data_IF_415190625279
#
_entry.id   IF_415190625279
#
_cell.length_a   1.000
_cell.length_b   1.000
_cell.length_c   1.000
_cell.angle_alpha   90.00
_cell.angle_beta   90.00
_cell.angle_gamma   90.00
#
_symmetry.space_group_name_H-M   'P 1'
#
loop_
_entity.id
_entity.type
_entity.pdbx_description
1 polymer ?
#
# COMPACT_ATOMS: atom_id res chain seq x y z
N UNK A 1 10.96 9.12 -31.01
CA UNK A 1 10.50 7.46 -30.97
C UNK A 1 11.82 6.50 -30.56
N UNK A 2 11.83 5.98 -29.43
CA UNK A 2 12.60 4.74 -29.63
C UNK A 2 12.29 3.97 -30.06
N UNK A 3 13.04 3.71 -31.47
CA UNK A 3 12.36 1.91 -32.08
C UNK A 3 13.18 0.87 -31.48
N UNK A 4 13.49 0.78 -30.37
CA UNK A 4 14.08 -0.60 -29.93
C UNK A 4 13.04 -1.50 -29.04
N UNK A 5 13.66 -2.51 -29.42
CA UNK A 5 12.78 -4.07 -28.39
C UNK A 5 12.72 -3.75 -27.28
N UNK A 6 11.84 -4.04 -26.37
CA UNK A 6 11.94 -4.25 -25.55
C UNK A 6 11.58 -5.47 -24.28
N UNK A 7 12.60 -5.91 -23.77
CA UNK A 7 12.06 -7.61 -23.29
C UNK A 7 11.81 -7.37 -21.39
N UNK A 8 10.67 -7.71 -21.38
CA UNK A 8 10.47 -7.90 -20.32
C UNK A 8 10.32 -9.31 -19.38
N UNK A 9 10.57 -9.86 -18.45
CA UNK A 9 10.29 -11.54 -18.44
C UNK A 9 8.55 -11.57 -18.20
N UNK A 10 8.31 -12.61 -18.80
CA UNK A 10 6.70 -13.44 -18.44
C UNK A 10 6.04 -13.02 -17.51
N UNK A 11 5.19 -12.77 -17.17
CA UNK A 11 4.57 -12.94 -15.79
C UNK A 11 4.70 -14.49 -15.16
N UNK A 12 4.64 -14.54 -13.76
CA UNK A 12 4.20 -15.49 -13.23
C UNK A 12 3.68 -15.14 -12.06
N UNK A 13 2.62 -16.21 -11.45
CA UNK A 13 2.03 -16.26 -10.61
C UNK A 13 2.66 -16.33 -9.23
N UNK A 14 2.48 -14.72 -8.68
CA UNK A 14 3.47 -14.70 -7.23
C UNK A 14 3.04 -16.10 -6.05
N UNK A 15 3.94 -16.91 -5.76
CA UNK A 15 3.98 -18.14 -4.73
C UNK A 15 3.32 -17.59 -3.64
N UNK A 16 2.46 -18.37 -3.34
CA UNK A 16 2.09 -18.16 -1.91
C UNK A 16 2.49 -18.67 -0.55
N UNK A 17 2.64 -17.74 0.49
CA UNK A 17 3.62 -18.12 1.39
C UNK A 17 2.71 -19.09 2.44
N UNK A 18 3.14 -20.22 2.90
CA UNK A 18 1.95 -21.20 3.95
C UNK A 18 2.09 -21.01 5.02
N UNK A 19 3.39 -19.68 5.71
CA UNK A 19 3.23 -19.77 7.35
C UNK A 19 3.27 -20.40 8.09
N UNK A 20 3.67 -21.79 7.86
CA UNK A 20 3.82 -23.27 8.70
C UNK A 20 4.54 -22.71 9.92
N UNK A 21 4.06 -23.50 10.76
CA UNK A 21 4.80 -23.76 12.36
C UNK A 21 6.52 -23.66 12.35
N UNK A 22 7.25 -22.23 12.44
CA UNK A 22 8.97 -21.98 12.59
C UNK A 22 9.48 -21.97 11.02
N UNK A 23 8.76 -21.37 10.14
CA UNK A 23 8.90 -20.56 8.80
C UNK A 23 9.37 -19.33 8.98
N UNK A 24 10.32 -18.55 8.23
CA UNK A 24 11.01 -17.89 8.87
C UNK A 24 9.90 -16.20 8.16
N UNK A 25 9.22 -16.46 7.22
CA UNK A 25 7.62 -15.99 6.51
C UNK A 25 6.90 -15.38 8.25
N UNK A 26 6.69 -17.00 8.76
CA UNK A 26 5.79 -16.81 10.15
C UNK A 26 6.39 -15.78 11.31
N UNK A 27 7.55 -15.81 11.42
CA UNK A 27 8.15 -15.11 12.51
C UNK A 27 8.26 -13.63 12.01
N UNK A 28 8.71 -13.56 10.88
CA UNK A 28 8.67 -11.99 10.33
C UNK A 28 7.25 -11.25 10.35
N UNK A 29 6.08 -12.21 10.20
CA UNK A 29 4.86 -11.35 9.66
C UNK A 29 4.50 -10.94 11.46
N UNK A 30 4.66 -12.22 12.29
CA UNK A 30 5.20 -11.95 13.99
C UNK A 30 5.45 -10.61 14.25
N UNK A 31 6.56 -10.50 13.86
CA UNK A 31 7.29 -8.92 14.42
C UNK A 31 7.15 -8.09 13.73
N UNK A 32 6.34 -7.90 12.56
CA UNK A 32 6.07 -6.42 11.89
C UNK A 32 4.70 -6.29 12.73
N UNK A 33 3.70 -7.77 12.59
CA UNK A 33 2.57 -7.81 13.15
C UNK A 33 2.44 -6.65 14.65
N UNK A 34 3.31 -6.50 15.46
CA UNK A 34 3.79 -6.25 16.75
C UNK A 34 4.38 -5.21 16.82
N UNK A 35 4.85 -4.87 15.71
CA UNK A 35 5.67 -3.64 15.19
C UNK A 35 4.30 -2.01 14.90
N UNK A 36 3.52 -3.22 13.98
CA UNK A 36 2.76 -2.08 13.51
C UNK A 36 1.54 -1.97 14.65
N UNK A 37 1.01 -3.35 15.28
CA UNK A 37 0.08 -2.83 16.38
C UNK A 37 0.52 -1.86 17.66
N UNK A 38 1.46 -1.86 17.61
CA UNK A 38 2.78 -1.23 18.94
C UNK A 38 2.56 0.34 18.36
N UNK A 39 2.35 0.46 16.96
CA UNK A 39 2.73 1.84 16.68
C UNK A 39 1.18 2.35 16.06
N UNK A 40 1.15 4.21 16.70
CA UNK A 40 0.12 4.34 16.16
C UNK A 40 0.66 5.77 14.92
N UNK A 41 -0.09 5.22 14.10
CA UNK A 41 -0.25 6.11 12.49
C UNK A 41 -1.21 7.22 12.52
N UNK A 42 -0.64 8.50 11.88
CA UNK A 42 -1.21 9.48 11.54
C UNK A 42 -1.36 9.46 10.14
N UNK A 43 -1.94 9.55 9.18
CA UNK A 43 -2.25 9.03 8.21
C UNK A 43 -2.97 10.98 7.44
N UNK A 44 -2.09 11.20 6.66
CA UNK A 44 -2.55 12.72 5.98
C UNK A 44 -3.41 12.07 5.03
N UNK A 45 -3.58 13.02 3.51
CA UNK A 45 -4.17 13.01 2.23
C UNK A 45 -2.63 13.72 1.59
N UNK A 46 -2.74 12.86 0.48
CA UNK A 46 -1.50 13.51 0.06
C UNK A 46 -2.41 13.37 -1.41
N UNK A 47 -1.90 14.84 -1.94
CA UNK A 47 -2.64 16.04 -3.12
C UNK A 47 -1.58 16.50 -3.99
N UNK A 48 -1.37 15.38 -4.94
CA UNK A 48 0.10 15.55 -5.67
C UNK A 48 1.22 15.80 -4.66
N UNK A 49 1.83 16.62 -4.67
CA UNK A 49 3.04 16.57 -3.54
C UNK A 49 2.54 16.89 -2.34
N UNK A 50 1.49 17.80 -1.94
CA UNK A 50 1.65 18.45 -0.52
C UNK A 50 0.46 17.27 -0.03
N UNK A 51 1.44 17.16 1.31
CA UNK A 51 0.81 16.08 2.45
C UNK A 51 0.08 17.34 3.29
N UNK A 52 -1.46 16.29 3.27
CA UNK A 52 -2.73 17.63 3.85
C UNK A 52 -3.21 16.87 4.86
N UNK A 53 -3.13 17.93 6.31
CA UNK A 53 -3.48 18.01 7.21
C UNK A 53 -4.83 18.43 7.82
N UNK A 54 -5.77 17.65 7.70
CA UNK A 54 -6.79 19.03 8.11
C UNK A 54 -7.67 19.25 9.80
N UNK A 55 -6.80 18.31 10.54
CA UNK A 55 -7.11 18.28 11.79
C UNK A 55 -8.64 17.57 12.24
N UNK A 56 -9.32 17.31 11.38
CA UNK A 56 -10.71 16.50 11.38
C UNK A 56 -10.14 15.16 10.93
N UNK A 57 -9.91 14.72 12.30
CA UNK A 57 -9.62 12.75 12.24
C UNK A 57 -10.48 12.06 12.34
N UNK A 58 -10.62 10.95 11.90
CA UNK A 58 -11.17 9.48 11.98
C UNK A 58 -10.57 8.34 12.61
N UNK A 59 -10.43 7.39 13.24
CA UNK A 59 -10.00 6.10 13.89
C UNK A 59 -9.92 5.55 13.11
N UNK A 60 -8.60 4.79 13.17
CA UNK A 60 -8.34 3.23 12.30
C UNK A 60 -8.48 2.21 13.45
N UNK A 61 -8.90 1.30 14.07
CA UNK A 61 -8.83 -0.06 14.85
C UNK A 61 -9.69 -1.01 14.16
N UNK A 62 -8.79 -2.40 14.44
CA UNK A 62 -8.67 -3.67 14.05
C UNK A 62 -10.12 -3.87 14.42
N UNK A 63 -11.10 -4.38 13.42
CA UNK A 63 -12.35 -4.98 13.48
C UNK A 63 -12.40 -6.09 14.47
N UNK A 64 -11.52 -7.02 14.92
CA UNK A 64 -11.60 -8.00 16.08
C UNK A 64 -11.05 -7.31 17.36
N UNK A 65 -11.09 -5.90 17.44
CA UNK A 65 -10.02 -5.29 18.55
C UNK A 65 -10.53 -3.84 18.64
N UNK A 66 -11.92 -3.72 18.29
CA UNK A 66 -12.59 -2.43 18.33
C UNK A 66 -12.33 -0.98 19.18
N UNK A 67 -11.53 -1.56 20.51
CA UNK A 67 -10.96 -0.63 21.43
C UNK A 67 -9.35 -0.53 21.30
N UNK A 68 -8.96 -1.07 20.37
CA UNK A 68 -7.32 -0.76 19.79
C UNK A 68 -7.46 0.11 19.27
N UNK A 69 -6.37 1.17 19.11
CA UNK A 69 -6.33 2.46 18.34
C UNK A 69 -5.32 2.07 17.48
N UNK A 70 -5.08 1.89 16.14
CA UNK A 70 -3.74 1.29 15.07
C UNK A 70 -3.53 2.75 15.18
N UNK A 71 -4.33 4.10 15.03
CA UNK A 71 -3.78 5.13 14.38
C UNK A 71 -5.52 6.27 14.03
N UNK A 72 -5.41 7.22 13.33
CA UNK A 72 -5.84 8.66 13.13
C UNK A 72 -5.41 8.12 11.55
N UNK A 73 -6.73 8.89 10.64
CA UNK A 73 -6.44 9.59 9.27
C UNK A 73 -7.39 10.77 9.01
N UNK A 74 -6.92 11.74 8.50
CA UNK A 74 -7.33 13.39 8.33
C UNK A 74 -8.59 13.28 6.91
N UNK A 75 -9.64 13.32 7.32
CA UNK A 75 -10.68 13.67 6.66
C UNK A 75 -10.82 14.89 5.84
N UNK A 76 -11.26 14.66 4.68
CA UNK A 76 -11.19 15.50 3.63
C UNK A 76 -12.66 16.13 3.44
N UNK A 77 -12.68 17.26 2.54
CA UNK A 77 -13.75 17.47 2.24
C UNK A 77 -14.07 17.90 0.39
N UNK A 78 -15.44 18.47 0.05
CA UNK A 78 -15.28 18.88 -1.16
C UNK A 78 -14.24 19.85 -2.05
N UNK A 79 -13.48 20.70 -1.25
CA UNK A 79 -12.72 21.21 -1.38
C UNK A 79 -11.29 20.68 -1.51
N UNK A 80 -11.00 19.78 -0.30
CA UNK A 80 -9.90 18.75 -1.04
C UNK A 80 -10.29 18.30 -2.20
N UNK A 81 -11.31 17.57 -2.33
CA UNK A 81 -11.68 16.66 -3.89
C UNK A 81 -11.57 17.47 -4.95
N UNK A 82 -11.77 18.94 -5.04
CA UNK A 82 -11.47 19.79 -6.51
C UNK A 82 -9.88 20.04 -6.33
N UNK A 83 -9.00 20.47 -4.91
CA UNK A 83 -7.76 20.25 -5.53
C UNK A 83 -6.70 18.93 -6.37
N UNK A 84 -7.35 17.55 -5.39
CA UNK A 84 -7.25 16.59 -6.27
C UNK A 84 -7.08 16.40 -7.50
N UNK A 85 -8.54 16.68 -8.16
CA UNK A 85 -8.56 17.11 -9.49
C UNK A 85 -7.93 17.47 -10.00
N UNK A 86 -7.95 18.76 -9.83
CA UNK A 86 -6.80 19.88 -10.39
C UNK A 86 -5.07 18.90 -10.28
N UNK A 87 -4.90 19.00 -9.42
CA UNK A 87 -3.88 18.47 -9.45
C UNK A 87 -3.32 17.42 -10.15
N UNK A 88 -4.53 16.01 -10.17
CA UNK A 88 -4.14 14.98 -11.34
C UNK A 88 -4.03 15.33 -12.71
N UNK A 89 -4.99 16.11 -13.11
CA UNK A 89 -5.46 16.88 -13.97
C UNK A 89 -4.12 17.57 -15.02
N UNK A 90 -3.19 18.57 -13.84
CA UNK A 90 -1.81 19.31 -14.29
C UNK A 90 -0.75 18.10 -14.85
N UNK A 91 -0.90 17.40 -14.06
CA UNK A 91 0.14 15.97 -14.51
C UNK A 91 -0.12 14.90 -15.17
N UNK A 92 -2.03 14.93 -15.95
CA UNK A 92 -1.82 14.21 -17.06
C UNK A 92 -1.11 14.01 -17.96
N UNK A 93 -1.09 15.12 -18.66
CA UNK A 93 -0.56 15.01 -20.25
C UNK A 93 1.00 14.53 -20.34
N UNK A 94 1.85 15.09 -19.38
CA UNK A 94 3.04 14.25 -18.28
C UNK A 94 3.38 12.99 -18.10
N UNK A 95 2.40 12.53 -17.65
CA UNK A 95 2.30 11.01 -17.27
C UNK A 95 1.88 10.24 -18.68
N UNK A 96 1.38 11.04 -19.40
CA UNK A 96 0.78 10.43 -20.68
C UNK A 96 1.66 10.21 -21.75
N UNK A 97 2.64 11.26 -21.88
CA UNK A 97 3.34 11.30 -22.57
C UNK A 97 4.79 10.51 -22.16
N UNK A 98 4.55 9.30 -21.01
CA UNK A 98 6.04 8.77 -20.68
C UNK A 98 5.69 7.60 -21.66
N UNK A 99 6.43 7.04 -21.97
CA UNK A 99 6.58 5.54 -23.04
C UNK A 99 6.02 4.68 -22.11
N UNK A 100 5.45 3.14 -22.35
CA UNK A 100 4.74 2.58 -21.93
C UNK A 100 5.12 1.65 -21.01
N UNK A 101 6.38 1.57 -21.49
CA UNK A 101 7.34 1.16 -20.63
C UNK A 101 8.28 1.41 -19.21
N UNK A 102 8.38 2.97 -19.41
CA UNK A 102 8.81 3.38 -18.06
C UNK A 102 7.48 3.62 -17.29
N UNK A 103 5.96 3.47 -17.74
CA UNK A 103 4.60 3.32 -17.11
C UNK A 103 4.57 2.00 -16.19
N UNK A 104 5.46 0.90 -17.00
CA UNK A 104 5.11 -0.23 -16.65
C UNK A 104 6.21 -0.56 -16.13
N UNK A 105 7.39 -0.16 -15.69
CA UNK A 105 8.55 -0.10 -14.80
C UNK A 105 8.18 0.64 -13.50
N UNK A 106 7.51 1.30 -13.30
CA UNK A 106 6.50 1.71 -11.83
C UNK A 106 6.23 0.67 -11.21
N UNK A 107 5.19 -0.15 -11.93
CA UNK A 107 4.70 -1.05 -11.43
C UNK A 107 5.20 -2.20 -11.34
N UNK A 108 6.23 -2.85 -12.46
CA UNK A 108 7.34 -3.94 -12.13
C UNK A 108 8.06 -3.21 -10.58
N UNK A 109 8.27 -2.51 -10.40
CA UNK A 109 8.88 -2.34 -9.17
C UNK A 109 8.25 -2.31 -8.21
N UNK A 110 6.93 -2.10 -7.69
CA UNK A 110 6.23 -1.71 -6.89
C UNK A 110 5.47 -3.47 -7.09
N UNK A 111 5.79 -4.42 -7.49
CA UNK A 111 5.04 -5.49 -7.31
C UNK A 111 6.47 -6.51 -6.57
N UNK A 112 8.02 -5.95 -7.35
CA UNK A 112 9.20 -6.27 -6.67
C UNK A 112 9.03 -6.29 -5.16
N UNK A 113 8.91 -4.91 -4.54
CA UNK A 113 8.50 -4.59 -3.59
C UNK A 113 7.93 -5.02 -2.73
N UNK A 114 6.54 -5.34 -3.00
CA UNK A 114 5.58 -6.22 -2.74
C UNK A 114 5.77 -7.60 -2.37
N UNK A 115 6.45 -8.33 -3.21
CA UNK A 115 6.80 -9.70 -2.87
C UNK A 115 7.93 -9.74 -1.71
N UNK A 116 8.45 -8.68 -1.91
CA UNK A 116 10.25 -9.14 -0.84
C UNK A 116 9.59 -7.81 0.07
N UNK A 117 10.46 -6.87 0.08
CA UNK A 117 10.49 -6.03 1.70
C UNK A 117 9.50 -5.49 2.20
N UNK A 118 8.14 -5.40 1.16
CA UNK A 118 6.96 -5.04 2.41
C UNK A 118 6.18 -6.25 2.07
N UNK A 119 5.94 -6.95 1.89
CA UNK A 119 5.41 -8.39 1.95
C UNK A 119 4.69 -8.69 3.10
N UNK A 120 5.37 -8.62 4.42
CA UNK A 120 4.95 -8.78 5.78
C UNK A 120 4.51 -7.71 6.02
N UNK A 121 4.43 -6.81 5.64
CA UNK A 121 3.91 -5.32 6.19
C UNK A 121 2.58 -5.11 5.63
N UNK A 122 2.43 -5.31 4.12
CA UNK A 122 1.43 -5.23 3.81
C UNK A 122 0.32 -6.72 4.54
N UNK A 123 0.75 -7.60 4.36
CA UNK A 123 0.26 -8.68 5.00
C UNK A 123 -0.18 -8.46 6.48
N UNK A 124 0.57 -7.70 7.46
CA UNK A 124 -0.08 -7.33 8.38
C UNK A 124 -0.87 -6.30 8.94
N UNK A 125 -0.70 -5.04 7.71
CA UNK A 125 -1.54 -3.63 7.88
C UNK A 125 -3.04 -4.75 7.63
N UNK A 126 -2.87 -5.79 6.57
CA UNK A 126 -4.27 -6.03 5.92
C UNK A 126 -4.99 -7.12 7.16
N UNK A 127 -4.19 -7.84 7.85
CA UNK A 127 -4.88 -8.45 9.48
C UNK A 127 -5.02 -7.69 10.23
N UNK A 128 -4.61 -6.61 10.40
CA UNK A 128 -4.86 -5.52 11.27
C UNK A 128 -5.75 -5.13 11.07
N UNK A 129 -6.12 -4.25 10.24
CA UNK A 129 -7.20 -3.12 9.88
C UNK A 129 -8.26 -3.98 9.18
N UNK A 130 -8.67 -4.60 8.31
CA UNK A 130 -9.40 -5.37 7.81
C UNK A 130 -9.44 -7.11 8.52
N UNK A 131 -8.95 -7.16 9.66
CA UNK A 131 -9.52 -8.95 10.60
C UNK A 131 -9.06 -9.82 9.45
N UNK A 132 -8.62 -9.87 8.60
CA UNK A 132 -8.03 -11.22 8.17
C UNK A 132 -7.14 -11.89 8.42
N UNK A 133 -7.06 -13.20 8.43
CA UNK A 133 -6.03 -14.09 8.56
C UNK A 133 -4.87 -14.20 7.76
N UNK A 134 -3.95 -15.07 8.43
CA UNK A 134 -2.77 -14.73 7.54
C UNK A 134 -2.84 -15.62 6.01
N UNK A 135 -3.12 -15.82 5.67
CA UNK A 135 -3.81 -16.75 4.27
C UNK A 135 -4.54 -15.63 3.59
N UNK A 136 -5.34 -15.26 4.05
CA UNK A 136 -6.44 -14.34 3.32
C UNK A 136 -5.89 -13.09 3.31
N UNK A 137 -5.22 -12.76 3.70
CA UNK A 137 -3.98 -11.74 3.75
C UNK A 137 -2.89 -12.17 2.54
N UNK A 138 -2.29 -12.99 3.23
CA UNK A 138 -1.47 -13.53 1.99
C UNK A 138 -2.10 -13.45 0.16
N UNK A 139 -3.03 -13.57 -0.07
CA UNK A 139 -3.55 -14.07 -1.52
C UNK A 139 -4.29 -12.78 -1.83
N UNK A 140 -4.47 -11.79 -1.15
CA UNK A 140 -5.09 -10.05 -1.43
C UNK A 140 -4.27 -9.23 -1.15
N UNK A 141 -3.17 -8.85 -0.43
CA UNK A 141 -2.71 -7.48 0.07
C UNK A 141 -1.26 -7.33 -1.11
#
# INVERSE_FOLDING_TARGET
MQYGDFYYPLPVNEPILNYAPGSDEKKRLKEVFKELKGTKIDVPMYIGKEEVRTGKTANINPPHEHKHLLGQYHTGDATHVKKAINAALKVKEKWAGLSWENRANIFLKAADLLATKYRPYINATTMLGQSKNAMQAEIDA
#
